data_IF_288149214463
#
_entry.id   IF_288149214463
#
_cell.length_a   1.000
_cell.length_b   1.000
_cell.length_c   1.000
_cell.angle_alpha   90.00
_cell.angle_beta   90.00
_cell.angle_gamma   90.00
#
_symmetry.space_group_name_H-M   'P 1'
#
loop_
_entity.id
_entity.type
_entity.pdbx_description
1 polymer ?
#
# COMPACT_ATOMS: atom_id res chain seq x y z
N UNK A 1 -59.83 -32.62 -57.44
CA UNK A 1 -58.74 -33.57 -56.20
C UNK A 1 -57.88 -34.01 -57.71
N UNK A 2 -56.79 -33.84 -56.87
CA UNK A 2 -55.62 -33.78 -55.82
C UNK A 2 -54.15 -33.22 -55.74
N UNK A 3 -54.08 -32.32 -55.33
CA UNK A 3 -53.48 -31.97 -53.85
C UNK A 3 -52.20 -31.92 -53.84
N UNK A 4 -50.97 -31.40 -53.87
CA UNK A 4 -49.75 -32.01 -54.47
C UNK A 4 -48.91 -30.96 -53.76
N UNK A 5 -48.16 -30.28 -52.49
CA UNK A 5 -48.11 -29.78 -51.67
C UNK A 5 -46.34 -29.40 -52.22
N UNK A 6 -46.11 -28.07 -52.06
CA UNK A 6 -44.98 -27.14 -52.61
C UNK A 6 -43.56 -27.45 -51.29
N UNK A 7 -42.68 -27.34 -51.68
CA UNK A 7 -41.35 -27.96 -51.07
C UNK A 7 -41.04 -27.14 -49.77
N UNK A 8 -40.97 -28.00 -48.47
CA UNK A 8 -40.79 -27.24 -47.13
C UNK A 8 -39.35 -26.72 -47.34
N UNK A 9 -38.78 -25.47 -47.53
CA UNK A 9 -37.77 -24.97 -47.74
C UNK A 9 -37.50 -24.87 -45.78
N UNK A 10 -36.45 -25.51 -45.73
CA UNK A 10 -35.52 -25.47 -44.39
C UNK A 10 -35.42 -24.23 -43.47
N UNK A 11 -36.19 -23.74 -42.77
CA UNK A 11 -35.98 -22.40 -41.82
C UNK A 11 -34.33 -22.18 -41.19
N UNK A 12 -33.38 -23.46 -41.26
CA UNK A 12 -32.40 -23.63 -40.45
C UNK A 12 -31.19 -22.48 -41.19
N UNK A 13 -31.60 -21.74 -42.26
CA UNK A 13 -30.23 -20.90 -42.50
C UNK A 13 -30.22 -19.35 -42.54
N UNK A 14 -31.77 -18.34 -41.47
CA UNK A 14 -31.82 -17.33 -42.02
C UNK A 14 -31.03 -16.33 -40.59
N UNK A 15 -30.63 -17.17 -39.58
CA UNK A 15 -30.03 -16.86 -38.60
C UNK A 15 -28.53 -17.05 -38.43
N UNK A 16 -28.00 -17.45 -39.09
CA UNK A 16 -27.07 -17.61 -39.43
C UNK A 16 -25.40 -16.39 -39.28
N UNK A 17 -25.78 -15.88 -40.78
CA UNK A 17 -25.19 -14.61 -40.04
C UNK A 17 -25.12 -13.56 -39.83
N UNK A 18 -26.62 -13.34 -39.18
CA UNK A 18 -26.94 -12.53 -38.32
C UNK A 18 -26.17 -12.53 -37.43
N UNK A 19 -26.43 -13.79 -36.32
CA UNK A 19 -25.57 -14.30 -35.03
C UNK A 19 -24.16 -14.38 -35.16
N UNK A 20 -23.11 -14.21 -36.35
CA UNK A 20 -22.06 -14.29 -36.66
C UNK A 20 -21.37 -12.83 -36.25
N UNK A 21 -22.75 -11.76 -36.85
CA UNK A 21 -22.10 -10.83 -36.55
C UNK A 21 -22.40 -10.17 -34.89
N UNK A 22 -23.56 -10.86 -34.75
CA UNK A 22 -23.65 -10.23 -32.90
C UNK A 22 -22.79 -10.90 -32.28
N UNK A 23 -22.33 -11.87 -32.24
CA UNK A 23 -21.05 -12.33 -31.57
C UNK A 23 -20.08 -11.93 -31.82
N UNK A 24 -19.89 -11.43 -32.78
CA UNK A 24 -18.46 -11.06 -33.03
C UNK A 24 -18.31 -9.52 -32.79
N UNK A 25 -19.51 -8.75 -32.27
CA UNK A 25 -20.15 -7.82 -31.79
C UNK A 25 -19.80 -7.90 -30.57
N UNK A 26 -20.76 -8.81 -29.96
CA UNK A 26 -20.34 -9.13 -28.09
C UNK A 26 -18.91 -9.76 -27.84
N UNK A 27 -18.06 -9.94 -28.86
CA UNK A 27 -16.76 -10.57 -28.24
C UNK A 27 -16.17 -9.02 -28.64
N UNK A 28 -15.99 -8.50 -29.25
CA UNK A 28 -15.16 -6.75 -29.13
C UNK A 28 -15.98 -6.38 -28.07
N UNK A 29 -16.78 -5.77 -27.84
CA UNK A 29 -17.88 -5.40 -26.46
C UNK A 29 -17.02 -6.22 -25.32
N UNK A 30 -16.73 -6.95 -24.81
CA UNK A 30 -16.28 -7.62 -24.47
C UNK A 30 -15.04 -7.69 -24.04
N UNK A 31 -14.02 -7.45 -25.09
CA UNK A 31 -12.30 -7.18 -25.06
C UNK A 31 -12.57 -5.88 -24.80
N UNK A 32 -12.66 -5.11 -25.48
CA UNK A 32 -13.02 -4.10 -25.06
C UNK A 32 -12.98 -3.65 -23.23
N UNK A 33 -14.27 -3.72 -22.90
CA UNK A 33 -14.61 -3.81 -21.64
C UNK A 33 -13.73 -4.74 -20.55
N UNK A 34 -13.09 -5.50 -20.87
CA UNK A 34 -11.63 -6.46 -20.06
C UNK A 34 -10.77 -5.56 -20.33
N UNK A 35 -10.41 -5.18 -21.44
CA UNK A 35 -9.06 -4.15 -21.58
C UNK A 35 -9.30 -2.90 -20.97
N UNK A 36 -10.65 -1.66 -20.56
CA UNK A 36 -10.87 -1.03 -19.51
C UNK A 36 -10.81 -1.17 -18.48
N UNK A 37 -10.85 -2.21 -17.78
CA UNK A 37 -11.68 -2.84 -16.75
C UNK A 37 -9.48 -2.87 -15.99
N UNK A 38 -8.60 -3.78 -16.79
CA UNK A 38 -7.21 -4.20 -16.63
C UNK A 38 -6.84 -2.58 -16.35
N UNK A 39 -6.92 -1.47 -17.20
CA UNK A 39 -6.28 -0.14 -17.36
C UNK A 39 -6.41 0.24 -16.07
N UNK A 40 -7.61 0.21 -15.96
CA UNK A 40 -8.39 0.90 -14.59
C UNK A 40 -7.52 0.26 -13.43
N UNK A 41 -7.61 -1.04 -13.34
CA UNK A 41 -6.84 -1.57 -12.00
C UNK A 41 -5.38 -1.33 -12.29
N UNK A 42 -4.95 -1.33 -13.34
CA UNK A 42 -3.30 -0.80 -13.26
C UNK A 42 -3.19 0.38 -12.70
N UNK A 43 -3.92 1.99 -13.43
CA UNK A 43 -4.16 2.88 -12.70
C UNK A 43 -4.06 3.08 -11.42
N UNK A 44 -5.18 2.30 -10.95
CA UNK A 44 -5.48 2.31 -9.45
C UNK A 44 -3.97 1.69 -8.72
N UNK A 45 -3.47 0.64 -8.67
CA UNK A 45 -2.54 0.15 -8.52
C UNK A 45 -1.14 1.12 -8.41
N UNK A 46 -0.72 1.34 -9.74
CA UNK A 46 0.34 2.85 -9.70
C UNK A 46 0.01 4.08 -9.35
N UNK A 47 -1.60 4.76 -8.62
CA UNK A 47 -1.72 5.62 -7.97
C UNK A 47 -1.51 5.32 -6.43
N UNK A 48 -1.97 3.87 -5.78
CA UNK A 48 -1.83 3.31 -4.59
C UNK A 48 0.14 3.73 -4.26
N UNK A 49 0.93 3.17 -5.15
CA UNK A 49 2.12 2.86 -5.20
C UNK A 49 2.42 4.18 -4.54
N UNK A 50 2.72 4.91 -5.54
CA UNK A 50 3.01 6.56 -5.82
C UNK A 50 2.45 7.15 -4.04
N UNK A 51 1.18 7.07 -3.88
CA UNK A 51 1.06 7.88 -2.42
C UNK A 51 1.61 6.90 -1.43
N UNK A 52 1.84 5.56 -1.50
CA UNK A 52 2.40 5.04 0.03
C UNK A 52 3.99 5.64 -0.62
N UNK A 53 4.63 5.75 -1.23
CA UNK A 53 5.85 6.54 -1.35
C UNK A 53 5.82 7.59 -0.51
N UNK A 54 4.72 8.26 -1.37
CA UNK A 54 4.89 10.27 -1.00
C UNK A 54 4.87 9.97 1.09
N UNK A 55 3.74 9.31 1.43
CA UNK A 55 3.89 8.23 2.66
C UNK A 55 4.89 8.51 3.84
N UNK A 56 5.37 7.40 2.53
CA UNK A 56 6.81 6.62 3.49
C UNK A 56 7.92 8.00 3.11
N UNK A 57 8.47 8.86 2.69
CA UNK A 57 9.08 9.76 2.40
C UNK A 57 8.52 10.83 3.47
N UNK A 58 7.31 10.74 3.86
CA UNK A 58 6.93 11.57 4.84
C UNK A 58 7.13 11.06 6.63
N UNK A 59 7.39 9.91 6.50
CA UNK A 59 7.28 9.36 7.67
C UNK A 59 8.92 9.08 7.75
N UNK A 60 9.70 8.86 6.82
CA UNK A 60 11.81 9.38 6.99
C UNK A 60 12.05 10.21 7.12
N UNK A 61 11.13 11.31 6.73
CA UNK A 61 11.87 12.89 6.67
C UNK A 61 11.65 12.63 8.77
N UNK A 62 9.69 12.38 8.83
CA UNK A 62 9.81 13.11 10.43
C UNK A 62 10.64 12.02 11.21
N UNK A 63 11.14 11.18 10.81
CA UNK A 63 12.16 10.17 11.50
C UNK A 63 13.18 11.22 11.99
N UNK A 64 14.31 11.36 10.92
CA UNK A 64 15.23 12.02 10.83
C UNK A 64 15.00 13.61 11.59
N UNK A 65 14.00 14.07 11.32
CA UNK A 65 13.44 15.46 12.20
C UNK A 65 13.78 14.77 13.84
N UNK A 66 13.03 13.74 14.31
CA UNK A 66 13.06 13.41 15.40
C UNK A 66 14.39 12.67 15.68
N UNK A 67 15.19 12.40 15.22
CA UNK A 67 16.94 11.95 15.69
C UNK A 67 17.46 13.45 15.94
N UNK A 68 17.53 13.96 14.76
CA UNK A 68 18.22 15.57 15.10
C UNK A 68 17.62 15.91 16.44
N UNK A 69 16.52 16.08 16.70
CA UNK A 69 15.83 16.72 18.29
C UNK A 69 16.33 15.91 19.29
N UNK A 70 16.15 14.90 19.25
CA UNK A 70 17.00 13.58 19.90
C UNK A 70 18.67 13.55 20.41
N UNK A 71 19.09 13.98 19.24
CA UNK A 71 20.46 14.65 19.64
C UNK A 71 20.79 15.40 19.85
N UNK A 72 19.81 16.94 19.79
CA UNK A 72 20.59 17.97 20.72
C UNK A 72 20.28 17.93 22.20
N UNK A 73 19.16 16.41 22.86
CA UNK A 73 19.19 15.92 24.05
C UNK A 73 19.61 14.96 24.68
N UNK A 74 20.86 14.30 23.89
CA UNK A 74 21.93 13.54 23.95
C UNK A 74 21.02 12.04 23.84
N UNK A 75 19.98 11.73 23.21
CA UNK A 75 19.29 10.53 23.23
C UNK A 75 19.37 10.00 21.81
N UNK A 76 20.28 10.67 20.63
CA UNK A 76 20.30 9.89 19.42
C UNK A 76 20.82 8.54 19.91
N UNK A 77 21.83 8.28 20.44
CA UNK A 77 22.34 7.11 20.49
C UNK A 77 21.31 5.74 20.83
N UNK A 78 20.60 5.74 22.14
CA UNK A 78 20.16 5.01 22.43
C UNK A 78 18.88 4.79 21.16
N UNK A 79 18.13 5.63 20.82
CA UNK A 79 17.51 5.27 19.52
C UNK A 79 17.59 4.55 18.43
N UNK A 80 19.16 4.76 18.14
CA UNK A 80 19.86 3.97 17.22
C UNK A 80 20.38 2.58 17.24
N UNK A 81 20.57 2.34 18.63
CA UNK A 81 20.86 1.02 19.21
C UNK A 81 19.51 0.18 19.34
N UNK A 82 18.53 0.67 19.55
CA UNK A 82 16.96 0.19 19.39
C UNK A 82 16.71 -0.08 17.85
N UNK A 83 17.19 0.58 17.17
CA UNK A 83 16.72 0.65 15.71
C UNK A 83 17.73 -0.95 14.74
N UNK A 84 19.40 -0.36 15.33
CA UNK A 84 20.43 -1.77 14.82
C UNK A 84 19.50 -2.59 15.60
N UNK A 85 19.50 -3.37 17.46
CA UNK A 85 19.19 -4.63 17.39
C UNK A 85 18.07 -5.36 17.51
N UNK A 86 17.09 -4.59 16.67
CA UNK A 86 15.91 -5.08 16.44
C UNK A 86 16.25 -5.43 14.75
N UNK A 87 16.93 -4.76 13.84
CA UNK A 87 17.05 -5.31 13.10
C UNK A 87 17.58 -7.02 12.57
N UNK A 88 18.66 -7.17 13.69
CA UNK A 88 19.13 -8.46 13.55
C UNK A 88 18.03 -9.91 13.94
N UNK A 89 16.98 -9.85 14.74
CA UNK A 89 15.55 -10.20 14.20
C UNK A 89 14.97 -9.80 13.23
N UNK A 90 14.74 -10.97 12.29
CA UNK A 90 13.97 -10.70 10.40
C UNK A 90 12.50 -10.41 11.17
N UNK A 91 12.11 -11.26 12.41
CA UNK A 91 10.46 -11.01 12.57
C UNK A 91 10.00 -9.60 13.52
N UNK A 92 10.80 -9.16 14.20
CA UNK A 92 10.64 -8.23 14.80
C UNK A 92 10.80 -6.54 14.40
N UNK A 93 10.14 -5.73 14.08
CA UNK A 93 9.96 -4.72 13.50
C UNK A 93 10.40 -3.58 14.45
N UNK A 94 11.38 -2.54 13.88
CA UNK A 94 12.16 -1.69 14.93
C UNK A 94 11.14 -0.74 15.24
N UNK A 95 11.07 -0.97 17.11
CA UNK A 95 9.86 -0.26 17.43
C UNK A 95 10.16 1.04 17.84
N UNK A 96 11.24 1.73 17.71
CA UNK A 96 11.48 3.20 17.40
C UNK A 96 11.00 3.50 16.17
N UNK A 97 10.93 2.91 14.95
CA UNK A 97 10.32 3.14 13.65
C UNK A 97 8.59 2.85 13.33
N UNK A 98 8.16 2.72 14.32
CA UNK A 98 6.81 2.11 14.69
C UNK A 98 6.18 2.45 15.42
N UNK A 99 6.95 3.39 16.38
CA UNK A 99 6.23 4.06 17.57
C UNK A 99 5.37 4.80 16.90
N UNK A 100 4.33 5.17 17.37
CA UNK A 100 3.42 6.08 16.96
C UNK A 100 3.27 7.58 16.77
N UNK A 101 4.10 8.06 17.39
CA UNK A 101 4.97 9.31 16.69
C UNK A 101 5.72 9.44 16.01
N UNK A 102 6.29 8.62 15.69
CA UNK A 102 7.44 8.65 14.82
C UNK A 102 7.06 8.55 13.15
N UNK A 103 6.16 7.37 13.58
CA UNK A 103 5.24 6.52 12.00
C UNK A 103 4.09 7.60 11.71
N UNK A 104 4.46 8.63 11.20
CA UNK A 104 3.29 9.34 11.10
C UNK A 104 3.77 10.28 9.95
N UNK A 105 2.55 10.10 8.64
CA UNK A 105 3.10 10.88 7.41
C UNK A 105 2.86 12.83 7.35
N UNK A 106 3.35 13.07 8.71
CA UNK A 106 3.41 14.73 8.56
C UNK A 106 5.10 15.56 9.08
N UNK A 107 4.85 16.41 8.98
CA UNK A 107 5.96 16.94 9.15
C UNK A 107 5.90 17.74 10.53
N UNK A 108 7.21 17.17 11.76
CA UNK A 108 7.62 17.56 12.86
C UNK A 108 7.64 18.81 13.04
N UNK A 109 6.23 19.68 13.70
CA UNK A 109 6.15 21.15 14.17
C UNK A 109 7.12 21.06 15.58
N UNK A 110 7.15 22.28 15.80
CA UNK A 110 7.74 22.95 17.37
C UNK A 110 6.43 22.03 18.45
N UNK A 111 5.90 22.62 18.15
CA UNK A 111 4.92 22.31 19.27
C UNK A 111 4.42 20.92 19.45
N UNK A 112 4.09 19.66 17.99
CA UNK A 112 4.19 18.67 17.78
C UNK A 112 5.16 17.72 18.58
N UNK A 113 6.74 18.68 18.50
CA UNK A 113 7.89 17.56 19.49
C UNK A 113 7.85 17.87 20.68
N UNK A 114 7.34 19.43 21.56
CA UNK A 114 6.73 19.36 23.14
C UNK A 114 5.82 18.54 23.63
N UNK A 115 4.93 17.53 22.54
CA UNK A 115 3.81 16.89 23.70
C UNK A 115 4.71 15.52 23.21
N UNK A 116 5.52 14.89 21.62
CA UNK A 116 5.80 13.67 22.21
C UNK A 116 7.58 13.39 22.55
N UNK A 117 8.01 14.54 23.15
CA UNK A 117 9.34 14.16 23.44
C UNK A 117 9.52 13.75 24.82
N UNK A 118 8.54 13.74 25.80
CA UNK A 118 8.77 13.70 27.17
C UNK A 118 8.11 11.94 26.87
N UNK A 119 7.33 11.22 26.29
CA UNK A 119 6.60 10.39 26.28
C UNK A 119 8.23 9.04 25.44
N UNK A 120 8.80 9.55 24.07
CA UNK A 120 9.88 9.60 23.65
C UNK A 120 11.02 9.01 24.43
N UNK A 121 11.36 10.12 25.14
CA UNK A 121 12.57 9.70 26.32
C UNK A 121 11.90 8.88 27.28
N UNK A 122 11.14 8.91 27.91
CA UNK A 122 10.32 7.75 28.80
C UNK A 122 10.86 6.43 28.17
N UNK A 123 10.55 6.14 26.73
CA UNK A 123 10.55 4.87 25.76
C UNK A 123 12.25 4.50 25.96
N UNK A 124 12.38 5.55 25.50
CA UNK A 124 14.16 5.10 25.18
C UNK A 124 15.05 5.38 26.65
N UNK A 125 14.59 6.10 27.76
CA UNK A 125 14.85 5.28 28.67
C UNK A 125 14.88 3.82 29.45
N UNK A 126 13.50 3.43 28.98
CA UNK A 126 13.20 2.17 29.73
C UNK A 126 13.85 1.20 28.70
N UNK A 127 14.18 1.12 27.60
CA UNK A 127 14.70 0.78 26.87
C UNK A 127 16.25 0.53 27.22
N UNK A 128 17.22 1.51 27.38
CA UNK A 128 18.43 1.96 27.95
C UNK A 128 18.35 1.01 29.50
N UNK A 129 17.70 1.25 30.06
CA UNK A 129 17.64 0.45 31.84
C UNK A 129 17.46 -1.16 31.40
N UNK A 130 16.67 -1.60 30.81
CA UNK A 130 16.58 -3.45 30.65
C UNK A 130 17.87 -3.36 29.39
N UNK A 131 18.76 -3.13 28.79
CA UNK A 131 19.97 -3.22 28.26
C UNK A 131 20.97 -3.42 29.32
N UNK A 132 21.28 -2.19 29.78
CA UNK A 132 21.45 -2.22 31.03
C UNK A 132 21.86 -3.88 32.11
N UNK A 133 20.63 -3.49 32.59
CA UNK A 133 20.10 -5.01 33.06
C UNK A 133 20.50 -6.46 32.63
N UNK A 134 20.73 -6.58 31.29
CA UNK A 134 21.08 -7.59 30.48
C UNK A 134 22.86 -7.87 30.25
N UNK A 135 23.54 -6.86 30.32
CA UNK A 135 24.84 -6.99 30.41
C UNK A 135 25.37 -6.63 32.05
N UNK A 136 24.84 -7.46 33.19
CA UNK A 136 25.55 -7.37 34.47
C UNK A 136 24.91 -8.67 34.74
#
# INVERSE_FOLDING_TARGET
MVGGLVPGKSQDNIFGPQRKTWLNRKEKESQQSRNHRFLCAQWMCRRDIERARELDKLRQQRKEDILTRLNDIGWREEAEIIMKSQRLITWRKDSFAQHKSVNQPRKLTEYGWNIIKDELVTMLSNHKEKRLQTEI
#
